data_IF_907529417791
#
_entry.id   IF_907529417791
#
_cell.length_a   1.000
_cell.length_b   1.000
_cell.length_c   1.000
_cell.angle_alpha   90.00
_cell.angle_beta   90.00
_cell.angle_gamma   90.00
#
_symmetry.space_group_name_H-M   'P 1'
#
loop_
_entity.id
_entity.type
_entity.pdbx_description
1 polymer ?
#
# COMPACT_ATOMS: atom_id res chain seq x y z
N UNK A 1 25.15 -10.76 -33.52
CA UNK A 1 26.16 -9.83 -33.45
C UNK A 1 26.12 -9.13 -32.27
N UNK A 2 27.01 -8.34 -31.28
CA UNK A 2 26.92 -8.29 -30.02
C UNK A 2 27.39 -6.53 -30.58
N UNK A 3 26.75 -5.49 -30.18
CA UNK A 3 27.00 -4.20 -30.34
C UNK A 3 28.95 -3.59 -30.33
N UNK A 4 29.60 -4.75 -29.11
CA UNK A 4 31.11 -4.39 -29.79
C UNK A 4 31.73 -4.89 -30.72
N UNK A 5 31.18 -6.57 -31.64
CA UNK A 5 31.35 -6.43 -32.66
C UNK A 5 31.14 -5.89 -33.83
N UNK A 6 29.92 -4.92 -33.79
CA UNK A 6 29.36 -4.26 -34.65
C UNK A 6 30.33 -3.11 -34.66
N UNK A 7 30.99 -2.26 -33.68
CA UNK A 7 32.20 -1.43 -33.52
C UNK A 7 33.07 -1.96 -33.96
N UNK A 8 33.50 -2.89 -33.70
CA UNK A 8 35.36 -3.70 -34.38
C UNK A 8 34.94 -3.76 -36.21
N UNK A 9 33.89 -4.25 -36.79
CA UNK A 9 33.35 -4.04 -37.92
C UNK A 9 33.49 -3.14 -38.99
N UNK A 10 32.80 -1.82 -37.66
CA UNK A 10 32.72 -0.77 -38.51
C UNK A 10 34.19 -0.63 -38.34
N UNK A 11 35.05 -0.23 -37.58
CA UNK A 11 36.15 0.15 -37.81
C UNK A 11 37.19 -0.45 -38.94
N UNK A 12 36.96 -1.45 -39.21
CA UNK A 12 37.37 -2.12 -40.12
C UNK A 12 36.94 -1.90 -41.67
N UNK A 13 35.50 -1.54 -42.00
CA UNK A 13 34.90 -1.46 -42.88
C UNK A 13 35.34 0.76 -43.09
N UNK A 14 35.59 1.06 -42.18
CA UNK A 14 36.14 2.54 -42.00
C UNK A 14 37.70 2.61 -42.56
N UNK A 15 38.34 1.27 -42.85
CA UNK A 15 39.58 1.09 -42.93
C UNK A 15 40.92 1.52 -42.04
N UNK A 16 39.85 1.90 -40.78
CA UNK A 16 41.04 2.50 -39.89
C UNK A 16 41.88 1.24 -39.27
N UNK A 17 43.39 1.45 -39.27
CA UNK A 17 44.56 0.99 -38.97
C UNK A 17 45.69 1.45 -37.51
N UNK A 18 46.33 0.87 -36.77
CA UNK A 18 47.00 1.39 -36.02
C UNK A 18 46.47 2.36 -34.45
N UNK A 19 47.21 3.17 -34.66
CA UNK A 19 46.49 4.48 -33.48
C UNK A 19 45.15 4.69 -33.49
N UNK A 20 44.99 5.19 -35.09
CA UNK A 20 43.59 5.51 -35.29
C UNK A 20 42.30 4.54 -34.98
N UNK A 21 42.33 3.19 -35.25
CA UNK A 21 41.88 2.45 -34.90
C UNK A 21 41.63 2.00 -33.59
N UNK A 22 42.45 2.04 -32.57
CA UNK A 22 42.82 2.19 -31.21
C UNK A 22 41.96 3.34 -30.35
N UNK A 23 41.98 4.38 -31.26
CA UNK A 23 41.37 5.59 -30.82
C UNK A 23 39.96 5.45 -31.06
N UNK A 24 39.30 5.03 -32.02
CA UNK A 24 38.16 4.79 -32.67
C UNK A 24 36.96 3.87 -31.81
N UNK A 25 38.37 2.96 -31.24
CA UNK A 25 37.41 1.65 -30.71
C UNK A 25 37.15 2.12 -29.01
N UNK A 26 38.32 2.99 -28.41
CA UNK A 26 38.02 3.31 -27.26
C UNK A 26 36.88 4.65 -27.33
N UNK A 27 36.95 4.98 -28.02
CA UNK A 27 35.87 6.33 -28.07
C UNK A 27 34.72 5.53 -28.32
N UNK A 28 34.48 4.64 -29.05
CA UNK A 28 33.09 3.82 -29.01
C UNK A 28 32.37 3.12 -27.89
N UNK A 29 33.91 2.09 -27.28
CA UNK A 29 33.40 1.49 -26.57
C UNK A 29 33.01 2.03 -24.85
N UNK A 30 33.65 2.91 -24.94
CA UNK A 30 33.20 4.41 -23.81
C UNK A 30 31.57 4.95 -24.09
N UNK A 31 31.71 5.35 -25.18
CA UNK A 31 29.93 5.56 -25.50
C UNK A 31 29.42 4.62 -24.67
N UNK A 32 29.77 3.21 -25.18
CA UNK A 32 28.70 2.11 -25.03
C UNK A 32 28.64 1.73 -23.62
N UNK A 33 29.94 1.90 -23.24
CA UNK A 33 29.65 1.41 -21.59
C UNK A 33 29.33 2.53 -20.74
N UNK A 34 29.10 4.01 -21.27
CA UNK A 34 28.34 5.09 -20.24
C UNK A 34 26.92 4.56 -21.05
N UNK A 35 26.44 4.24 -22.09
CA UNK A 35 25.25 3.86 -22.33
C UNK A 35 24.56 2.89 -21.82
N UNK A 36 25.30 2.12 -21.49
CA UNK A 36 25.19 0.59 -20.45
C UNK A 36 24.90 0.98 -19.14
N UNK A 37 25.79 1.71 -18.54
CA UNK A 37 25.54 2.32 -17.17
C UNK A 37 24.20 3.06 -17.00
N UNK A 38 24.11 3.57 -18.26
CA UNK A 38 22.92 4.57 -17.91
C UNK A 38 21.34 3.41 -17.55
N UNK A 39 21.40 2.73 -18.51
CA UNK A 39 20.46 1.69 -18.77
C UNK A 39 20.68 0.98 -17.78
N UNK A 40 21.41 0.44 -17.42
CA UNK A 40 21.31 -0.60 -16.10
C UNK A 40 21.02 0.75 -14.46
N UNK A 41 21.19 1.62 -14.41
CA UNK A 41 20.84 2.68 -13.52
C UNK A 41 19.23 2.70 -13.81
N UNK A 42 18.71 3.29 -15.02
CA UNK A 42 17.32 3.52 -15.26
C UNK A 42 16.18 2.32 -14.59
N UNK A 43 16.75 0.92 -15.08
CA UNK A 43 16.48 -0.41 -14.84
C UNK A 43 16.27 -0.14 -13.25
N UNK A 44 16.97 0.28 -12.60
CA UNK A 44 17.04 0.29 -10.91
C UNK A 44 16.53 1.00 -10.60
N UNK A 45 16.56 2.17 -10.63
CA UNK A 45 15.28 3.03 -10.82
C UNK A 45 13.84 2.91 -10.90
N UNK A 46 13.27 2.30 -11.87
CA UNK A 46 12.34 1.60 -12.73
C UNK A 46 11.74 0.62 -11.47
N UNK A 47 12.68 -0.39 -11.43
CA UNK A 47 12.19 -1.30 -10.36
C UNK A 47 11.96 -0.57 -8.95
N UNK A 48 12.87 -0.32 -8.34
CA UNK A 48 12.53 0.92 -6.90
C UNK A 48 11.67 1.54 -7.22
N UNK A 49 10.93 2.47 -7.87
CA UNK A 49 9.61 2.79 -8.21
C UNK A 49 8.48 1.63 -8.38
N UNK A 50 8.35 0.62 -9.17
CA UNK A 50 7.22 -0.04 -8.99
C UNK A 50 7.32 -0.65 -7.47
N UNK A 51 8.43 -0.90 -6.82
CA UNK A 51 8.16 -1.28 -5.46
C UNK A 51 7.66 -0.59 -4.17
N UNK A 52 8.08 0.66 -4.42
CA UNK A 52 7.27 1.57 -3.37
C UNK A 52 5.91 1.86 -3.91
N UNK A 53 5.21 1.90 -5.30
CA UNK A 53 4.02 1.92 -5.43
C UNK A 53 3.31 1.18 -4.77
N UNK A 54 3.67 -0.28 -5.16
CA UNK A 54 3.21 -1.62 -4.64
C UNK A 54 3.33 -1.89 -2.83
N UNK A 55 3.99 -1.12 -2.29
CA UNK A 55 4.20 -0.94 -1.16
C UNK A 55 2.91 0.39 -0.37
N UNK A 56 3.11 1.47 -1.29
CA UNK A 56 2.19 2.59 -0.88
C UNK A 56 0.57 1.67 -0.97
N UNK A 57 0.24 0.88 -2.29
CA UNK A 57 -1.25 0.01 -2.27
C UNK A 57 -1.49 -0.57 -0.91
N UNK A 58 -0.55 -1.65 -1.17
CA UNK A 58 -0.66 -2.58 0.57
C UNK A 58 -0.68 -1.88 1.67
N UNK A 59 -0.26 -0.55 2.03
CA UNK A 59 -0.76 0.28 3.10
C UNK A 59 -1.53 0.83 3.22
N UNK A 60 -2.17 1.34 2.19
CA UNK A 60 -3.48 1.31 1.48
C UNK A 60 -4.73 0.70 1.99
N UNK A 61 -4.74 -0.45 1.53
CA UNK A 61 -5.43 -1.36 1.71
C UNK A 61 -5.47 -2.21 3.32
N UNK A 62 -4.58 -2.04 4.13
CA UNK A 62 -4.25 -2.19 5.43
C UNK A 62 -4.68 -0.99 5.88
N UNK A 63 -4.84 0.10 5.98
CA UNK A 63 -5.54 1.18 6.43
C UNK A 63 -6.96 1.25 6.12
N UNK A 64 -7.56 0.66 5.19
CA UNK A 64 -9.08 0.91 4.56
C UNK A 64 -9.25 -0.59 5.18
N UNK A 65 -8.53 -1.74 5.56
CA UNK A 65 -9.34 -2.77 6.51
C UNK A 65 -9.12 -2.36 7.87
N UNK A 66 -8.66 -1.09 8.61
CA UNK A 66 -8.44 -1.05 9.97
C UNK A 66 -9.51 -0.22 9.53
N UNK A 67 -9.97 0.87 9.19
CA UNK A 67 -10.87 1.74 9.11
C UNK A 67 -12.10 1.17 9.19
N UNK A 68 -12.45 0.07 8.25
CA UNK A 68 -13.90 -0.87 8.55
C UNK A 68 -13.92 -1.32 9.79
N UNK A 69 -12.79 -2.02 10.35
CA UNK A 69 -12.93 -2.35 11.68
C UNK A 69 -12.90 -1.92 12.75
N UNK A 70 -12.65 -0.65 12.77
CA UNK A 70 -13.23 0.83 13.54
C UNK A 70 -14.13 1.19 13.44
N UNK A 71 -14.89 1.27 12.42
CA UNK A 71 -16.47 1.26 12.30
C UNK A 71 -17.32 0.30 12.51
N UNK A 72 -16.99 -1.11 12.21
CA UNK A 72 -17.60 -2.33 12.51
C UNK A 72 -17.95 -2.07 14.81
N UNK A 73 -16.40 -2.10 15.22
CA UNK A 73 -17.00 -2.02 16.77
C UNK A 73 -17.58 -1.12 17.17
N UNK A 74 -17.19 0.31 16.84
CA UNK A 74 -18.34 1.26 16.92
C UNK A 74 -19.72 1.36 16.90
N UNK A 75 -20.01 0.54 15.92
CA UNK A 75 -21.51 0.01 15.25
C UNK A 75 -21.86 -0.76 16.71
N UNK A 76 -21.37 -1.87 16.66
CA UNK A 76 -21.55 -3.13 18.07
C UNK A 76 -21.68 -2.21 19.40
N UNK A 77 -20.41 -1.36 19.60
CA UNK A 77 -20.41 -0.56 20.89
C UNK A 77 -22.12 0.38 20.87
N UNK A 78 -21.88 1.04 20.00
CA UNK A 78 -23.26 1.72 20.43
C UNK A 78 -25.07 1.12 20.39
N UNK A 79 -24.84 -0.41 19.81
CA UNK A 79 -25.83 -1.22 19.93
C UNK A 79 -25.67 -2.05 21.07
N UNK A 80 -24.59 -2.49 21.73
CA UNK A 80 -24.64 -3.03 23.43
C UNK A 80 -25.26 -1.84 23.99
N UNK A 81 -24.64 -0.63 24.13
CA UNK A 81 -25.11 0.40 25.21
C UNK A 81 -26.92 0.75 24.66
N UNK A 82 -27.27 0.79 23.83
CA UNK A 82 -28.37 0.80 23.53
C UNK A 82 -29.92 -0.69 24.37
N UNK A 83 -28.62 -1.35 23.85
CA UNK A 83 -29.82 -2.43 24.30
C UNK A 83 -29.77 -2.79 26.33
N UNK A 84 -28.65 -2.70 26.42
CA UNK A 84 -28.60 -1.96 28.06
C UNK A 84 -29.45 -1.20 28.92
N UNK A 85 -29.51 0.09 27.84
CA UNK A 85 -30.59 1.08 28.61
C UNK A 85 -31.79 1.08 28.07
N UNK A 86 -32.02 -0.01 27.14
CA UNK A 86 -33.84 -0.51 26.86
C UNK A 86 -33.56 -1.47 28.43
N UNK A 87 -32.86 -2.38 28.53
CA UNK A 87 -33.07 -3.44 29.65
C UNK A 87 -33.49 -2.72 31.20
N UNK A 88 -32.28 -1.85 31.25
CA UNK A 88 -32.56 -0.99 32.64
C UNK A 88 -34.19 0.14 32.46
N UNK A 89 -34.59 0.35 31.34
CA UNK A 89 -35.52 1.16 31.21
C UNK A 89 -37.22 0.35 31.72
N UNK A 90 -36.93 -1.09 30.60
CA UNK A 90 -37.90 -1.90 30.61
C UNK A 90 -37.86 -2.48 32.51
N UNK A 91 -36.93 -2.55 33.23
CA UNK A 91 -36.50 -3.19 34.73
C UNK A 91 -37.71 -2.13 35.66
N UNK A 92 -37.06 -0.82 35.28
CA UNK A 92 -37.41 0.76 35.82
C UNK A 92 -38.99 0.28 35.48
N UNK A 93 -39.67 0.01 35.00
CA UNK A 93 -41.13 0.32 34.30
C UNK A 93 -41.69 -1.21 35.29
N UNK A 94 -41.13 -2.06 34.82
CA UNK A 94 -41.67 -3.22 35.77
C UNK A 94 -41.51 -3.13 37.64
N UNK A 95 -40.28 -2.40 37.99
CA UNK A 95 -40.62 -2.10 39.48
C UNK A 95 -41.47 -0.79 39.86
N UNK A 96 -41.60 0.04 38.83
CA UNK A 96 -42.57 1.36 39.00
C UNK A 96 -44.35 0.84 38.88
N UNK A 97 -44.38 -0.84 38.20
CA UNK A 97 -45.65 -1.01 38.26
C UNK A 97 -45.75 -2.07 39.51
N UNK A 98 -45.18 -2.70 39.80
CA UNK A 98 -44.75 -3.40 41.44
C UNK A 98 -45.05 -2.71 42.25
N UNK A 99 -44.34 -1.33 42.38
CA UNK A 99 -44.49 -0.25 43.85
C UNK A 99 -46.26 -0.02 43.96
N UNK A 100 -46.73 0.30 42.38
CA UNK A 100 -47.97 0.63 42.67
C UNK A 100 -49.25 -0.26 42.92
N UNK A 101 -48.61 -1.76 42.46
CA UNK A 101 -49.85 -2.95 42.55
C UNK A 101 -49.49 -2.73 44.62
N UNK A 102 -48.38 -2.69 44.92
CA UNK A 102 -48.04 -2.56 46.15
C UNK A 102 -48.93 -1.33 47.07
N UNK A 103 -48.75 -0.32 46.85
CA UNK A 103 -49.31 0.67 47.29
C UNK A 103 -50.83 0.77 47.28
N UNK A 104 -51.62 0.27 46.19
CA UNK A 104 -52.97 -0.31 46.13
C UNK A 104 -53.53 -1.28 47.15
N UNK A 105 -52.94 -2.31 47.38
CA UNK A 105 -53.36 -3.33 48.23
C UNK A 105 -52.70 -2.61 49.63
N UNK A 106 -52.50 -2.03 49.81
CA UNK A 106 -51.94 -1.32 51.53
C UNK A 106 -53.27 -0.54 51.79
N UNK A 107 -53.49 0.92 50.70
CA UNK A 107 -54.79 1.41 50.26
C UNK A 107 -56.32 0.23 50.86
N UNK A 108 -56.45 -0.92 49.96
CA UNK A 108 -57.50 -1.34 50.33
C UNK A 108 -57.82 -2.65 51.39
N UNK A 109 -56.66 -2.47 52.21
CA UNK A 109 -56.82 -2.93 53.56
C UNK A 109 -57.26 -1.90 54.94
#
# INVERSE_FOLDING_TARGET
>A
MTKREEIVQQADLLGYRGEKREEYLKQEFKVLAKSAAIAKKEKLERAARKEELERAARREELEAERAVKKEEAERAAKKEEAERAAEIELEGMRLETEMKMLQEKFRLE
#
